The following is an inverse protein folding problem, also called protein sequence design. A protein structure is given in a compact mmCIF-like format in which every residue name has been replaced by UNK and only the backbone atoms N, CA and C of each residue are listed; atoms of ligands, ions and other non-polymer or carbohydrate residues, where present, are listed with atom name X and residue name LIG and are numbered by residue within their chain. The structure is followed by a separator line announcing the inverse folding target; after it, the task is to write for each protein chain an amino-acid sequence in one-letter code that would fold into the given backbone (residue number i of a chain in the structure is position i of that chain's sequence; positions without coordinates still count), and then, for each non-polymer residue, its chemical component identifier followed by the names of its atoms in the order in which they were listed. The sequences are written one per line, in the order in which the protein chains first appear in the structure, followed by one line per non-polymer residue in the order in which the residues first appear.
data_IF_635903267939
#
_entry.id   IF_635903267939
#
_cell.length_a   1.000
_cell.length_b   1.000
_cell.length_c   1.000
_cell.angle_alpha   90.00
_cell.angle_beta   90.00
_cell.angle_gamma   90.00
#
_symmetry.space_group_name_H-M   'P 1'
#
loop_
_entity.id
_entity.type
_entity.pdbx_description
1 polymer ?
#
# COMPACT_ATOMS: atom_id res chain seq x y z
N UNK A 1 9.31 -16.39 -9.00
CA UNK A 1 10.37 -16.16 -7.98
C UNK A 1 8.80 -15.80 -7.02
N UNK A 2 8.52 -16.70 -5.99
CA UNK A 2 7.35 -16.05 -5.64
C UNK A 2 7.24 -15.75 -4.47
N UNK A 3 6.54 -14.24 -4.25
CA UNK A 3 6.41 -12.78 -3.37
C UNK A 3 5.98 -13.90 -2.26
N UNK A 4 6.92 -13.89 -0.72
CA UNK A 4 6.33 -14.34 0.22
C UNK A 4 5.05 -13.07 0.41
N UNK A 5 4.22 -13.47 -0.05
CA UNK A 5 2.65 -12.84 -0.52
C UNK A 5 1.86 -11.94 0.50
N UNK A 6 1.86 -12.57 1.73
CA UNK A 6 1.62 -11.90 2.83
C UNK A 6 2.58 -10.40 3.10
N UNK A 7 3.75 -10.48 3.21
CA UNK A 7 4.44 -9.17 4.02
C UNK A 7 4.65 -8.71 2.83
N UNK A 8 4.52 -9.09 1.13
CA UNK A 8 4.93 -8.35 0.23
C UNK A 8 6.31 -7.79 -0.27
N UNK A 9 6.35 -7.54 -1.40
CA UNK A 9 7.86 -6.93 -1.66
C UNK A 9 7.80 -5.10 -1.22
N UNK A 10 8.97 -4.99 -0.84
CA UNK A 10 9.04 -2.70 -0.71
C UNK A 10 9.72 -2.70 -2.19
N UNK A 11 8.97 -1.77 -2.72
CA UNK A 11 9.32 -1.42 -4.09
C UNK A 11 9.11 0.17 -3.93
N UNK A 12 8.96 0.80 -3.04
CA UNK A 12 9.66 2.40 -2.50
C UNK A 12 9.35 2.36 -1.11
N UNK A 13 10.46 3.47 -0.81
CA UNK A 13 10.67 3.90 0.54
C UNK A 13 11.20 5.07 0.51
N UNK A 14 10.22 5.77 1.49
CA UNK A 14 10.57 7.01 1.70
C UNK A 14 10.23 7.76 3.15
N UNK A 15 10.44 9.12 3.47
CA UNK A 15 10.57 9.84 5.18
C UNK A 15 9.88 10.45 4.99
N UNK A 16 8.64 11.14 5.93
CA UNK A 16 7.93 12.48 6.18
C UNK A 16 7.97 12.68 7.72
N UNK A 17 7.58 14.19 7.34
CA UNK A 17 7.68 14.50 9.13
C UNK A 17 6.10 14.74 9.46
N UNK A 18 5.83 13.77 10.20
CA UNK A 18 4.50 14.08 11.42
C UNK A 18 4.75 15.53 12.27
N UNK A 19 4.07 16.06 11.59
CA UNK A 19 3.52 17.33 12.81
C UNK A 19 4.55 18.55 11.97
N UNK A 20 5.36 17.86 11.40
CA UNK A 20 6.51 19.14 10.46
C UNK A 20 7.70 18.81 11.41
N UNK A 21 8.29 18.17 12.16
CA UNK A 21 9.06 17.67 13.26
C UNK A 21 9.59 16.38 13.66
N UNK A 22 8.83 15.50 13.44
CA UNK A 22 8.68 13.94 13.69
C UNK A 22 9.00 13.04 12.61
N UNK A 23 10.21 12.50 12.39
CA UNK A 23 10.53 11.44 11.42
C UNK A 23 9.83 10.34 11.08
N UNK A 24 9.43 10.17 10.30
CA UNK A 24 8.57 8.83 9.77
C UNK A 24 8.95 8.18 8.79
N UNK A 25 9.40 6.62 8.96
CA UNK A 25 9.44 5.79 7.40
C UNK A 25 7.97 5.77 6.73
N UNK A 26 7.87 5.76 5.56
CA UNK A 26 7.15 5.20 5.40
C UNK A 26 7.39 4.17 3.76
N UNK A 27 6.55 3.15 3.55
CA UNK A 27 7.07 1.83 2.65
C UNK A 27 6.34 2.09 1.55
N UNK A 28 6.03 1.65 0.66
CA UNK A 28 5.53 1.22 -0.70
C UNK A 28 5.47 -0.25 -0.71
N UNK A 29 4.79 -1.60 -0.71
CA UNK A 29 4.84 -2.61 -1.31
C UNK A 29 3.96 -3.09 -1.88
N UNK A 30 4.39 -3.95 -3.24
CA UNK A 30 4.01 -4.49 -4.10
C UNK A 30 3.67 -5.84 -3.82
N UNK A 31 2.42 -6.54 -4.30
CA UNK A 31 1.75 -8.21 -4.01
C UNK A 31 0.73 -8.91 -4.84
N UNK A 32 0.88 -9.90 -4.89
CA UNK A 32 -0.16 -10.19 -6.11
C UNK A 32 -1.51 -10.17 -5.94
N UNK A 33 -2.13 -10.20 -4.65
CA UNK A 33 -3.30 -10.20 -4.25
C UNK A 33 -3.59 -9.02 -3.42
N UNK A 34 -5.21 -8.77 -3.71
CA UNK A 34 -5.20 -8.22 -2.62
C UNK A 34 -5.71 -8.54 -1.41
N UNK A 35 -4.46 -7.91 -0.39
CA UNK A 35 -4.23 -8.80 0.99
C UNK A 35 -5.44 -8.22 2.09
N UNK A 36 -5.81 -7.00 1.50
CA UNK A 36 -6.38 -6.36 2.57
C UNK A 36 -7.97 -6.79 2.92
N UNK A 37 -8.60 -7.30 1.62
CA UNK A 37 -9.66 -8.10 1.41
C UNK A 37 -9.81 -9.69 1.61
N UNK A 38 -8.35 -10.12 1.46
CA UNK A 38 -8.71 -11.71 1.67
C UNK A 38 -8.32 -11.64 3.47
N UNK A 39 -7.77 -10.64 4.30
CA UNK A 39 -7.66 -10.74 5.58
C UNK A 39 -8.85 -10.74 5.79
N UNK A 40 -9.49 -9.38 5.52
CA UNK A 40 -11.16 -9.00 5.95
C UNK A 40 -12.25 -10.23 5.54
N UNK A 41 -11.87 -10.99 4.52
CA UNK A 41 -12.41 -12.08 4.10
C UNK A 41 -12.52 -13.23 5.30
N UNK A 42 -11.40 -13.68 5.91
CA UNK A 42 -10.85 -14.10 6.46
C UNK A 42 -11.50 -13.97 8.03
N UNK A 43 -11.23 -12.62 8.42
CA UNK A 43 -12.08 -12.32 9.93
C UNK A 43 -13.60 -11.62 9.42
N UNK A 44 -14.24 -12.00 8.35
CA UNK A 44 -15.57 -11.90 8.39
C UNK A 44 -16.23 -10.64 8.33
N UNK A 45 -15.08 -9.18 8.38
CA UNK A 45 -15.09 -8.18 8.25
C UNK A 45 -15.74 -7.08 7.08
N UNK A 46 -16.07 -8.09 5.77
CA UNK A 46 -16.19 -7.54 4.54
C UNK A 46 -17.74 -7.22 5.09
N UNK A 47 -18.17 -6.04 4.01
CA UNK A 47 -19.56 -5.84 3.59
C UNK A 47 -20.07 -7.11 2.74
N UNK A 48 -21.30 -7.29 3.00
CA UNK A 48 -22.27 -8.12 1.70
C UNK A 48 -21.99 -7.66 0.41
N UNK A 49 -21.39 -8.21 -0.91
CA UNK A 49 -20.82 -8.27 -1.74
C UNK A 49 -19.60 -7.39 -2.01
N UNK A 50 -18.84 -7.15 -1.26
CA UNK A 50 -17.60 -6.86 -1.00
C UNK A 50 -16.34 -7.65 -1.56
N UNK A 51 -16.18 -6.70 -3.09
CA UNK A 51 -15.11 -7.96 -4.15
C UNK A 51 -13.43 -7.29 -3.21
N UNK A 52 -12.89 -8.19 -4.01
CA UNK A 52 -11.55 -7.87 -3.84
C UNK A 52 -10.87 -6.41 -4.77
N UNK A 53 -10.37 -5.66 -5.15
CA UNK A 53 -10.02 -4.55 -5.69
C UNK A 53 -9.00 -4.95 -6.98
N UNK A 54 -9.30 -4.60 -7.85
CA UNK A 54 -8.84 -4.84 -9.07
C UNK A 54 -6.96 -4.60 -9.07
N UNK A 55 -6.61 -5.55 -10.05
CA UNK A 55 -4.97 -5.28 -9.81
C UNK A 55 -4.63 -3.83 -10.68
N UNK A 56 -3.71 -4.19 -10.45
CA UNK A 56 -2.84 -2.58 -11.61
C UNK A 56 -2.62 -3.21 -13.02
N UNK A 57 -2.30 -2.20 -13.83
CA UNK A 57 -1.94 -2.56 -15.40
C UNK A 57 -1.02 -3.63 -14.79
N UNK A 58 -0.23 -3.77 -14.43
CA UNK A 58 1.27 -5.20 -13.86
C UNK A 58 0.79 -6.07 -13.41
N UNK A 59 -0.92 -6.20 -13.14
CA UNK A 59 -1.19 -7.28 -12.41
C UNK A 59 -0.82 -7.39 -10.85
N UNK A 60 -0.26 -5.68 -10.52
CA UNK A 60 -0.10 -6.25 -9.15
C UNK A 60 -0.65 -5.33 -8.32
N UNK A 61 -0.90 -4.95 -6.71
CA UNK A 61 -1.40 -4.53 -5.53
C UNK A 61 -0.41 -3.70 -5.23
N UNK A 62 -0.69 -2.36 -5.02
CA UNK A 62 0.17 -1.40 -4.30
C UNK A 62 0.10 -0.92 -2.87
N UNK A 63 0.47 -1.03 -1.74
CA UNK A 63 0.00 -0.68 -0.50
C UNK A 63 0.91 0.24 0.21
N UNK A 64 0.44 1.25 0.82
CA UNK A 64 0.87 1.97 1.79
C UNK A 64 0.16 1.41 2.74
N UNK A 65 1.36 1.36 4.34
CA UNK A 65 0.88 1.27 5.71
C UNK A 65 -0.09 1.45 6.01
N UNK A 66 -1.39 0.71 6.46
CA UNK A 66 -2.68 1.03 7.11
C UNK A 66 -3.99 1.58 5.83
N UNK A 67 -3.64 1.19 4.66
CA UNK A 67 -4.33 2.04 3.46
C UNK A 67 -5.15 0.23 2.79
N UNK A 68 -5.88 0.84 1.59
CA UNK A 68 -6.42 0.14 0.77
C UNK A 68 -5.55 -0.31 -0.38
N UNK A 69 -5.51 -1.15 -1.00
CA UNK A 69 -4.50 -1.09 -2.74
C UNK A 69 -4.55 0.01 -3.60
N UNK A 70 -3.65 0.33 -3.96
CA UNK A 70 -3.47 1.54 -5.19
C UNK A 70 -3.04 0.92 -6.77
N UNK A 71 -3.24 0.62 -8.08
CA UNK A 71 -3.36 0.44 -8.95
C UNK A 71 -2.01 0.38 -9.49
N UNK A 72 -0.88 1.68 -8.99
CA UNK A 72 0.04 1.71 -9.51
C UNK A 72 1.42 2.53 -8.19
N UNK A 73 2.38 2.51 -8.27
CA UNK A 73 3.14 2.68 -7.20
C UNK A 73 3.24 4.55 -7.10
N UNK A 74 2.69 5.16 -8.22
CA UNK A 74 2.74 6.17 -8.16
C UNK A 74 1.62 6.99 -7.92
N UNK A 75 0.58 6.16 -8.41
CA UNK A 75 -0.88 6.35 -7.09
C UNK A 75 -0.48 6.20 -5.94
N UNK A 76 -0.02 5.53 -5.36
CA UNK A 76 0.70 5.13 -3.60
C UNK A 76 1.40 6.43 -3.32
N UNK A 77 2.36 6.56 -4.12
CA UNK A 77 3.44 7.53 -3.39
C UNK A 77 2.37 9.13 -3.79
N UNK A 78 1.98 9.79 -4.20
CA UNK A 78 0.93 10.53 -4.70
C UNK A 78 -0.16 10.63 -3.47
N UNK A 79 -0.79 10.04 -2.82
CA UNK A 79 -1.69 9.73 -1.57
C UNK A 79 -0.71 9.92 -0.86
N UNK A 80 0.73 9.33 -0.48
CA UNK A 80 0.99 9.15 0.87
C UNK A 80 1.52 10.92 0.80
N UNK A 81 1.80 11.37 -0.10
CA UNK A 81 2.36 13.11 0.02
C UNK A 81 1.18 13.85 -0.13
N UNK A 82 -0.12 13.38 0.10
CA UNK A 82 -1.50 14.05 -0.21
C UNK A 82 -1.62 13.58 1.70
N UNK A 83 -1.59 12.80 2.21
CA UNK A 83 -1.97 12.32 3.46
C UNK A 83 -0.84 13.00 4.49
N UNK A 84 0.32 12.50 4.47
CA UNK A 84 1.13 12.98 5.38
C UNK A 84 1.91 13.98 5.43
N UNK A 85 2.30 14.33 4.10
CA UNK A 85 3.09 15.50 3.83
C UNK A 85 3.84 15.63 2.83
N UNK A 86 5.26 16.19 2.34
CA UNK A 86 6.04 16.35 1.90
C UNK A 86 6.66 15.11 2.07
N UNK A 87 7.10 13.64 1.57
CA UNK A 87 7.52 12.93 1.37
C UNK A 87 8.97 12.99 0.69
N UNK A 88 10.21 12.54 1.46
CA UNK A 88 11.44 12.20 0.43
C UNK A 88 11.41 11.01 0.60
N UNK A 89 11.42 10.47 -1.19
CA UNK A 89 11.46 9.21 -1.13
C UNK A 89 13.03 9.23 -1.79
N UNK A 90 13.48 7.72 -1.24
CA UNK A 90 15.06 7.42 -1.27
C UNK A 90 14.87 6.78 -2.95
N UNK A 91 15.83 7.03 -3.46
CA UNK A 91 16.57 6.91 -5.06
C UNK A 91 17.16 5.33 -5.17
#
# INVERSE_FOLDING_TARGET
MALDDLEGVVVASGTWLYDGDISKRTLVTARNYDVRWATYHADGLLNEGELPAEPGPDGLYYYVSGTGPFPTVADAKAWTEQAWGPVVWDE
#
